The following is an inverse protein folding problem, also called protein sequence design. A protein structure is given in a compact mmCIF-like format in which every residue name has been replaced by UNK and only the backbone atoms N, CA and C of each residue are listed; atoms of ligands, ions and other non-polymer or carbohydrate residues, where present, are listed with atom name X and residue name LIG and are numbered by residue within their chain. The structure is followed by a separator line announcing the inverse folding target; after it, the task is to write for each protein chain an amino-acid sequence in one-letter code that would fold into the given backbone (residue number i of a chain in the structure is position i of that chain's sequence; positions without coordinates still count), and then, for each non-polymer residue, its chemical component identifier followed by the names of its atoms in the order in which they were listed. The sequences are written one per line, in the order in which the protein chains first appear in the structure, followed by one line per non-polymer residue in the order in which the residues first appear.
data_IF_850501722471
#
_entry.id   IF_850501722471
#
_cell.length_a   1.000
_cell.length_b   1.000
_cell.length_c   1.000
_cell.angle_alpha   90.00
_cell.angle_beta   90.00
_cell.angle_gamma   90.00
#
_symmetry.space_group_name_H-M   'P 1'
#
loop_
_entity.id
_entity.type
_entity.pdbx_description
1 polymer ?
#
# COMPACT_ATOMS: atom_id res chain seq x y z
N UNK A 1 3.28 -10.00 4.16
CA UNK A 1 3.66 -11.06 4.96
C UNK A 1 2.50 -11.93 5.39
N UNK A 2 2.59 -13.63 5.62
CA UNK A 2 1.20 -14.40 5.91
C UNK A 2 1.14 -14.17 7.28
N UNK A 3 -0.11 -13.89 7.34
CA UNK A 3 -0.77 -13.10 8.79
C UNK A 3 -1.56 -14.56 9.56
N UNK A 4 -2.04 -14.72 10.59
CA UNK A 4 -3.03 -15.48 10.73
C UNK A 4 -4.59 -15.42 10.79
N UNK A 5 -4.79 -14.08 10.18
CA UNK A 5 -6.20 -13.20 9.73
C UNK A 5 -5.56 -13.19 8.41
N UNK A 6 -7.36 -12.99 7.59
CA UNK A 6 -7.10 -12.30 6.45
C UNK A 6 -6.93 -10.47 6.40
N UNK A 7 -7.48 -10.02 7.73
CA UNK A 7 -6.76 -8.53 7.73
C UNK A 7 -6.59 -8.67 9.19
N UNK A 8 -5.80 -7.53 9.68
CA UNK A 8 -5.69 -7.25 10.96
C UNK A 8 -6.18 -5.42 11.42
N UNK A 9 -7.12 -5.36 11.97
CA UNK A 9 -7.33 -3.69 12.22
C UNK A 9 -6.37 -3.33 12.99
N UNK A 10 -6.01 -2.20 12.76
CA UNK A 10 -4.65 -1.27 13.59
C UNK A 10 -5.03 -0.14 14.26
N UNK A 11 -6.77 0.12 13.85
CA UNK A 11 -7.52 1.09 14.33
C UNK A 11 -7.61 2.73 13.83
N UNK A 12 -8.20 3.19 14.75
CA UNK A 12 -7.53 4.80 13.69
C UNK A 12 -6.65 5.52 13.59
N UNK A 13 -6.23 6.18 12.57
CA UNK A 13 -5.43 6.92 12.23
C UNK A 13 -5.42 8.88 11.88
N UNK A 14 -5.24 9.64 12.43
CA UNK A 14 -5.30 11.10 11.73
C UNK A 14 -4.97 10.89 9.99
N UNK A 15 -5.62 10.63 9.25
CA UNK A 15 -5.22 11.15 7.59
C UNK A 15 -5.85 12.74 7.25
N UNK A 16 -5.93 13.43 7.91
CA UNK A 16 -6.30 14.75 7.67
C UNK A 16 -4.97 15.47 6.96
N UNK A 17 -4.07 15.35 7.15
CA UNK A 17 -3.72 16.34 5.79
C UNK A 17 -2.81 15.48 5.13
N UNK A 18 -2.89 14.39 5.00
CA UNK A 18 -2.34 13.47 4.35
C UNK A 18 -3.54 13.31 2.90
N UNK A 19 -4.83 13.38 3.30
CA UNK A 19 -5.69 13.57 3.03
C UNK A 19 -6.19 14.57 1.76
N UNK A 20 -5.77 15.70 2.31
CA UNK A 20 -5.87 17.06 1.91
C UNK A 20 -4.60 16.73 1.07
N UNK A 21 -3.12 16.86 0.74
CA UNK A 21 -2.58 16.87 0.05
C UNK A 21 -2.90 15.83 -0.90
N UNK A 22 -3.30 14.55 -0.95
CA UNK A 22 -3.46 13.84 -2.15
C UNK A 22 -4.44 13.88 -3.03
N UNK A 23 -5.81 14.70 -2.24
CA UNK A 23 -7.24 15.19 -2.96
C UNK A 23 -6.25 16.46 -3.86
N UNK A 24 -5.79 17.15 -3.06
CA UNK A 24 -5.47 18.49 -3.81
C UNK A 24 -4.08 18.39 -5.29
N UNK A 25 -3.54 16.73 -5.20
CA UNK A 25 -2.77 16.65 -6.59
C UNK A 25 -3.43 16.67 -7.51
N UNK A 26 -3.11 17.48 -8.61
CA UNK A 26 -3.54 17.52 -10.27
C UNK A 26 -3.20 15.80 -10.61
N UNK A 27 -4.19 15.86 -12.09
CA UNK A 27 -4.08 14.68 -12.86
C UNK A 27 -2.37 14.26 -12.99
N UNK A 28 -1.92 15.02 -13.74
CA UNK A 28 -0.20 14.82 -13.88
C UNK A 28 0.75 14.18 -12.49
N UNK A 29 0.46 14.38 -11.30
CA UNK A 29 1.03 13.84 -10.41
C UNK A 29 0.56 12.25 -10.54
N UNK A 30 -0.63 11.68 -10.81
CA UNK A 30 -0.83 10.54 -11.53
C UNK A 30 -0.50 9.14 -11.86
N UNK A 31 -0.24 10.63 -13.20
CA UNK A 31 0.29 10.11 -14.16
C UNK A 31 2.12 10.02 -14.44
N UNK A 32 2.68 10.78 -12.87
CA UNK A 32 4.41 10.78 -13.60
C UNK A 32 4.85 9.32 -13.19
N UNK A 33 4.48 8.10 -12.78
CA UNK A 33 4.81 7.16 -12.53
C UNK A 33 3.69 5.72 -13.04
N UNK A 34 3.93 5.30 -14.21
CA UNK A 34 3.58 3.94 -14.69
C UNK A 34 3.84 2.58 -14.84
N UNK A 35 4.95 2.46 -13.96
CA UNK A 35 5.78 1.70 -13.74
C UNK A 35 4.27 0.21 -13.38
N UNK A 36 3.85 0.40 -12.17
CA UNK A 36 2.99 -0.50 -12.10
C UNK A 36 2.02 -0.78 -13.01
N UNK A 37 1.57 0.17 -13.79
CA UNK A 37 0.53 -0.29 -14.68
C UNK A 37 1.18 -1.21 -15.89
N UNK A 38 2.33 -0.68 -16.16
CA UNK A 38 3.05 -1.22 -17.35
C UNK A 38 3.32 -2.56 -17.17
N UNK A 39 4.01 -2.68 -16.09
CA UNK A 39 4.68 -4.03 -15.29
C UNK A 39 3.78 -4.81 -15.13
N UNK A 40 2.59 -4.73 -14.57
CA UNK A 40 1.22 -5.49 -14.04
C UNK A 40 0.27 -5.07 -14.36
N UNK A 41 -0.24 -6.21 -15.32
CA UNK A 41 -2.32 -6.32 -15.86
C UNK A 41 -2.78 -6.33 -14.71
N UNK A 42 -3.10 -6.40 -13.53
CA UNK A 42 -3.79 -6.20 -12.67
C UNK A 42 -3.85 -4.72 -11.98
N UNK A 43 -2.90 -4.00 -12.59
CA UNK A 43 -2.69 -2.02 -12.44
C UNK A 43 -3.44 -1.45 -13.29
N UNK A 44 -3.70 -2.12 -14.05
CA UNK A 44 -3.96 -1.61 -15.88
C UNK A 44 -5.34 -0.20 -15.53
N UNK A 45 -5.84 -0.68 -14.48
CA UNK A 45 -7.30 -0.14 -13.65
C UNK A 45 -6.97 1.27 -12.89
N UNK A 46 -5.41 1.09 -12.02
CA UNK A 46 -5.04 2.19 -11.20
C UNK A 46 -4.37 2.96 -11.66
N UNK A 47 -4.40 4.30 -10.57
CA UNK A 47 -3.20 5.13 -10.98
C UNK A 47 -2.57 5.52 -9.59
N UNK A 48 -0.94 5.57 -9.34
CA UNK A 48 0.16 5.58 -8.03
C UNK A 48 0.43 7.10 -8.07
N UNK A 49 0.49 6.97 -7.25
CA UNK A 49 2.34 8.27 -6.97
C UNK A 49 2.88 7.49 -6.01
N UNK A 50 3.80 6.80 -6.58
CA UNK A 50 4.78 6.50 -5.91
C UNK A 50 5.64 7.01 -5.19
N UNK A 51 6.59 6.85 -4.14
CA UNK A 51 6.96 7.39 -2.61
C UNK A 51 7.97 7.12 -2.77
N UNK A 52 7.66 5.36 -2.04
CA UNK A 52 9.12 4.78 -1.78
C UNK A 52 8.99 3.42 -2.86
N UNK A 53 9.81 2.80 -2.95
CA UNK A 53 9.91 1.61 -4.15
C UNK A 53 11.32 0.99 -3.90
N UNK A 54 11.42 -0.38 -3.62
CA UNK A 54 12.32 -1.28 -3.41
C UNK A 54 12.66 -1.76 -4.84
N UNK A 55 14.08 -1.81 -5.00
CA UNK A 55 14.38 -2.47 -6.17
C UNK A 55 14.47 -3.74 -5.94
N UNK A 56 13.52 -4.70 -6.60
CA UNK A 56 12.91 -5.96 -7.10
C UNK A 56 14.44 -6.84 -7.69
N UNK A 57 15.26 -6.22 -7.90
CA UNK A 57 16.07 -6.90 -9.66
C UNK A 57 17.06 -7.14 -8.33
N UNK A 58 17.78 -6.42 -7.29
CA UNK A 58 18.53 -6.72 -6.15
C UNK A 58 18.47 -7.42 -4.59
N UNK A 59 17.30 -7.93 -4.89
CA UNK A 59 16.38 -8.51 -3.47
C UNK A 59 17.02 -10.08 -3.47
N UNK A 60 17.83 -10.47 -2.65
CA UNK A 60 16.91 -10.26 -0.76
C UNK A 60 18.05 -8.26 -0.10
N UNK A 61 19.19 -7.97 -1.42
CA UNK A 61 19.77 -6.65 -0.43
C UNK A 61 18.33 -5.51 -0.75
N UNK A 62 18.79 -5.27 0.46
CA UNK A 62 16.88 -3.87 0.25
C UNK A 62 17.51 -2.84 0.03
N UNK A 63 17.32 -2.36 -1.05
CA UNK A 63 17.16 -0.63 -1.74
C UNK A 63 16.02 -0.44 -1.91
N UNK A 64 16.26 0.60 -1.51
CA UNK A 64 14.75 1.29 -1.98
C UNK A 64 15.14 3.11 -2.47
N UNK A 65 14.42 3.53 -3.64
CA UNK A 65 14.45 4.63 -3.94
C UNK A 65 13.50 5.46 -3.75
N UNK A 66 13.67 6.57 -3.62
CA UNK A 66 12.21 7.95 -3.51
C UNK A 66 12.11 8.35 -4.75
N UNK A 67 10.79 7.90 -5.00
CA UNK A 67 10.17 8.56 -6.42
C UNK A 67 9.18 9.98 -6.07
N UNK A 68 9.11 10.19 -7.48
CA UNK A 68 8.04 11.26 -7.89
C UNK A 68 7.61 11.78 -6.28
N UNK A 69 6.53 10.72 -5.88
CA UNK A 69 5.40 11.18 -5.24
C UNK A 69 6.30 11.66 -3.75
N UNK A 70 7.84 10.95 -2.78
CA UNK A 70 8.14 11.60 -2.26
C UNK A 70 8.42 13.13 -1.96
N UNK A 71 8.48 13.93 -2.64
CA UNK A 71 8.71 15.29 -2.41
C UNK A 71 6.96 16.17 -2.29
N UNK A 72 5.91 15.21 -2.57
CA UNK A 72 4.34 15.59 -2.34
C UNK A 72 4.28 15.18 -0.99
N UNK A 73 4.48 13.75 -0.79
CA UNK A 73 4.00 13.13 0.04
C UNK A 73 4.87 12.98 1.37
N UNK A 74 5.76 13.10 1.55
CA UNK A 74 6.96 12.67 2.18
C UNK A 74 6.33 13.54 3.32
N UNK A 75 6.39 14.84 4.11
CA UNK A 75 6.17 15.62 5.51
C UNK A 75 5.15 15.16 5.82
N UNK A 76 4.00 14.42 5.11
CA UNK A 76 2.77 13.68 5.71
C UNK A 76 2.26 13.05 5.73
N UNK A 77 3.28 11.58 4.83
CA UNK A 77 2.92 10.49 5.59
C UNK A 77 3.92 9.50 6.00
N UNK A 78 5.36 10.45 6.18
CA UNK A 78 6.24 10.31 7.15
C UNK A 78 5.70 10.31 8.67
N UNK A 79 5.28 10.29 9.27
CA UNK A 79 4.47 10.91 10.37
C UNK A 79 3.56 9.82 10.87
N UNK A 80 2.44 9.70 9.85
CA UNK A 80 1.38 8.88 9.79
C UNK A 80 2.16 7.32 9.66
N UNK A 81 2.83 6.89 9.02
CA UNK A 81 3.81 5.44 8.75
C UNK A 81 3.94 5.58 10.23
N UNK A 82 4.97 6.15 10.24
CA UNK A 82 5.83 6.08 11.85
C UNK A 82 4.97 5.79 13.19
N UNK A 83 3.88 7.01 13.06
CA UNK A 83 2.52 6.52 14.34
C UNK A 83 1.94 4.99 13.98
N UNK A 84 2.09 4.51 12.88
CA UNK A 84 1.39 3.13 12.81
C UNK A 84 2.44 2.15 13.35
N UNK A 85 3.84 2.05 12.69
CA UNK A 85 4.42 1.32 12.97
C UNK A 85 5.15 1.65 14.51
N UNK A 86 4.81 2.64 15.06
CA UNK A 86 5.52 2.89 16.39
C UNK A 86 4.73 1.65 17.49
N UNK A 87 3.10 1.96 16.86
CA UNK A 87 2.23 1.47 17.84
C UNK A 87 2.49 -0.35 17.16
N UNK A 88 2.11 -0.85 16.62
CA UNK A 88 2.00 -2.27 16.19
C UNK A 88 3.20 -2.81 15.89
N UNK A 89 4.56 -2.26 15.36
CA UNK A 89 5.16 -3.41 15.21
C UNK A 89 6.70 -3.16 15.81
N UNK A 90 7.85 -4.08 15.67
CA UNK A 90 8.72 -4.05 16.08
C UNK A 90 9.67 -2.94 15.64
N UNK A 91 10.16 -2.10 16.26
CA UNK A 91 11.09 -1.20 15.90
C UNK A 91 12.75 -1.39 14.86
N UNK A 92 13.33 -0.54 14.33
CA UNK A 92 14.63 -0.42 13.90
C UNK A 92 14.23 -1.38 12.22
N UNK A 93 13.27 -1.55 11.78
CA UNK A 93 12.98 -2.15 10.16
C UNK A 93 12.96 -1.23 9.52
N UNK A 94 12.89 -1.12 8.02
CA UNK A 94 12.46 -0.13 6.99
C UNK A 94 11.16 -0.49 6.37
N UNK A 95 10.90 0.65 5.79
CA UNK A 95 9.59 0.59 4.66
C UNK A 95 10.15 0.20 3.42
N UNK A 96 9.77 -0.40 2.59
CA UNK A 96 10.37 -0.87 1.18
C UNK A 96 9.31 -0.15 0.27
N UNK A 97 7.59 -0.03 0.27
CA UNK A 97 7.08 0.29 -0.40
C UNK A 97 6.57 1.34 0.41
N UNK A 98 6.06 2.91 -0.66
CA UNK A 98 4.71 3.68 -0.43
C UNK A 98 4.26 4.34 -1.33
N UNK A 99 3.06 4.34 -1.10
CA UNK A 99 2.56 5.16 -2.27
C UNK A 99 1.00 5.53 -2.06
N UNK A 100 0.53 6.61 -2.71
CA UNK A 100 -0.99 6.49 -2.87
C UNK A 100 -1.26 5.68 -4.65
N UNK A 101 -2.51 5.18 -3.97
CA UNK A 101 -3.08 4.45 -5.11
C UNK A 101 -4.45 4.64 -5.59
N UNK A 102 -4.93 4.72 -6.18
CA UNK A 102 -6.14 5.68 -7.00
C UNK A 102 -6.82 4.35 -7.91
N UNK A 103 -8.17 3.62 -7.19
CA UNK A 103 -9.03 2.45 -8.13
C UNK A 103 -9.71 3.92 -8.90
N UNK A 104 -9.78 3.12 -9.96
CA UNK A 104 -10.93 4.50 -10.67
C UNK A 104 -12.27 3.81 -10.69
N UNK A 105 -13.93 4.85 -10.68
CA UNK A 105 -15.13 4.53 -10.71
C UNK A 105 -15.04 3.41 -11.86
N UNK A 106 -15.84 2.36 -11.27
CA UNK A 106 -16.42 1.40 -11.92
C UNK A 106 -15.32 0.25 -12.63
N UNK A 107 -14.22 0.52 -11.90
CA UNK A 107 -12.92 -0.63 -12.48
C UNK A 107 -12.90 -1.55 -11.43
N UNK A 108 -12.34 -2.32 -11.18
CA UNK A 108 -11.53 -3.22 -10.74
C UNK A 108 -10.15 -4.00 -10.74
N UNK A 109 -9.51 -4.31 -9.30
CA UNK A 109 -8.12 -4.64 -9.36
C UNK A 109 -8.42 -6.83 -9.22
N UNK A 110 -8.07 -7.51 -10.57
CA UNK A 110 -8.40 -8.62 -10.20
C UNK A 110 -7.89 -9.84 -9.58
N UNK A 111 -8.69 -10.59 -9.24
CA UNK A 111 -7.99 -11.83 -7.91
C UNK A 111 -6.57 -12.42 -8.68
N UNK A 112 -5.85 -11.75 -7.07
CA UNK A 112 -4.35 -11.93 -7.41
C UNK A 112 -3.54 -11.87 -6.03
N UNK A 113 -2.83 -12.78 -6.13
CA UNK A 113 -1.88 -12.71 -4.41
C UNK A 113 -0.31 -11.99 -5.17
N UNK A 114 0.21 -11.40 -4.29
CA UNK A 114 1.42 -10.67 -3.81
C UNK A 114 2.49 -11.73 -3.97
N UNK A 115 3.12 -11.69 -5.46
CA UNK A 115 4.42 -12.93 -5.59
C UNK A 115 5.59 -12.66 -5.31
N UNK A 116 6.09 -11.51 -5.47
CA UNK A 116 7.67 -11.38 -5.08
C UNK A 116 7.74 -11.91 -3.81
N UNK A 117 9.38 -12.15 -3.66
CA UNK A 117 9.60 -12.62 -2.21
C UNK A 117 9.64 -11.54 -0.99
N UNK A 118 10.00 -10.02 -1.59
CA UNK A 118 9.69 -8.93 -0.52
C UNK A 118 8.54 -9.15 0.45
N UNK A 119 7.13 -9.83 -0.68
CA UNK A 119 5.93 -9.22 0.25
C UNK A 119 6.10 -10.50 1.54
N UNK A 120 6.74 -11.70 1.22
CA UNK A 120 6.60 -12.91 2.33
C UNK A 120 7.28 -12.18 3.81
N UNK A 121 8.04 -11.05 3.84
CA UNK A 121 8.65 -10.32 4.72
C UNK A 121 8.26 -9.05 5.25
N UNK A 122 7.12 -8.64 4.51
CA UNK A 122 6.92 -6.77 4.45
C UNK A 122 5.66 -7.38 5.19
N UNK A 123 4.84 -6.51 6.30
CA UNK A 123 3.49 -6.09 6.59
C UNK A 123 3.12 -5.41 5.92
N UNK A 124 1.90 -5.42 4.77
CA UNK A 124 1.61 -4.50 3.94
C UNK A 124 0.24 -3.54 4.53
N UNK A 125 0.53 -2.49 4.71
CA UNK A 125 -0.83 -1.88 5.44
C UNK A 125 -1.32 -0.91 4.74
N UNK A 126 -2.90 -0.86 4.46
CA UNK A 126 -3.39 0.29 3.89
C UNK A 126 -4.20 1.07 4.91
N UNK A 127 -4.36 2.30 4.47
CA UNK A 127 -5.01 3.97 4.75
C UNK A 127 -5.76 4.40 3.93
N UNK A 128 -6.97 4.29 4.02
CA UNK A 128 -7.97 4.39 3.22
C UNK A 128 -8.29 6.20 3.40
N UNK A 129 -7.93 6.49 2.17
CA UNK A 129 -8.06 8.43 2.12
C UNK A 129 -9.44 8.68 1.76
N UNK A 130 -9.78 7.81 0.38
CA UNK A 130 -10.84 7.96 0.08
C UNK A 130 -12.15 6.46 -0.12
N UNK A 131 -13.24 6.22 -0.15
CA UNK A 131 -13.81 5.37 -0.33
C UNK A 131 -15.41 5.36 -0.38
N UNK A 132 -16.32 4.28 -0.73
CA UNK A 132 -17.72 4.46 -0.71
C UNK A 132 -18.44 3.05 -0.48
N UNK A 133 -19.72 3.46 -0.40
CA UNK A 133 -20.02 1.75 0.26
C UNK A 133 -20.19 0.96 -0.88
N UNK A 134 -19.72 0.99 -2.36
CA UNK A 134 -19.97 0.31 -3.31
C UNK A 134 -18.57 -0.02 -3.60
N UNK A 135 -17.55 -0.31 -2.20
CA UNK A 135 -16.25 -0.34 -2.90
C UNK A 135 -16.41 -1.92 -2.27
N UNK A 136 -15.77 -2.99 -2.78
CA UNK A 136 -14.92 -4.21 -2.10
C UNK A 136 -13.83 -4.73 -2.13
N UNK A 137 -13.21 -4.91 -0.67
CA UNK A 137 -11.98 -5.65 -0.83
C UNK A 137 -12.01 -7.10 -0.45
N UNK A 138 -11.60 -7.55 -1.53
CA UNK A 138 -12.37 -9.28 -1.31
C UNK A 138 -11.09 -9.77 -0.67
N UNK A 139 -10.74 -10.91 -0.01
CA UNK A 139 -9.67 -11.49 0.89
C UNK A 139 -10.05 -12.95 0.97
N UNK A 140 -9.73 -13.80 0.10
CA UNK A 140 -10.05 -15.38 0.23
C UNK A 140 -11.79 -15.35 0.23
N UNK A 141 -12.23 -15.20 -0.89
CA UNK A 141 -13.85 -14.70 -1.00
C UNK A 141 -14.38 -14.42 -0.58
N UNK A 142 -14.32 -13.43 0.50
CA UNK A 142 -14.65 -12.86 2.07
C UNK A 142 -14.77 -11.12 1.42
N UNK A 143 -15.97 -10.49 1.30
CA UNK A 143 -15.56 -8.71 1.36
C UNK A 143 -15.55 -8.63 2.51
N UNK A 144 -14.66 -7.01 2.05
CA UNK A 144 -14.42 -6.10 3.68
C UNK A 144 -14.71 -4.94 3.04
N UNK A 145 -15.32 -3.79 3.92
CA UNK A 145 -15.01 -2.69 3.85
C UNK A 145 -14.24 -1.49 4.33
N UNK A 146 -12.98 -0.64 3.98
CA UNK A 146 -12.33 -0.32 4.64
C UNK A 146 -13.04 0.79 4.90
N UNK A 147 -12.73 1.65 6.11
CA UNK A 147 -12.90 3.38 6.42
C UNK A 147 -11.81 3.90 6.62
N UNK A 148 -12.16 4.93 6.09
CA UNK A 148 -11.49 6.57 5.90
C UNK A 148 -10.79 6.77 7.54
N UNK A 149 -9.79 7.19 7.68
CA UNK A 149 -9.19 7.66 9.10
C UNK A 149 -8.73 6.07 9.96
N UNK A 150 -8.61 4.83 9.25
CA UNK A 150 -8.82 3.66 9.77
C UNK A 150 -7.32 2.85 9.21
N UNK A 151 -6.57 2.25 9.73
CA UNK A 151 -5.56 1.90 9.36
C UNK A 151 -5.63 -0.07 8.97
N UNK A 152 -5.45 -0.94 8.35
CA UNK A 152 -5.28 -2.01 8.28
C UNK A 152 -4.68 -2.82 7.61
N UNK A 153 -4.30 -3.53 8.34
CA UNK A 153 -2.76 -4.47 7.40
C UNK A 153 -3.62 -5.89 6.88
N UNK A 154 -3.38 -6.25 5.73
CA UNK A 154 -3.77 -7.45 4.86
C UNK A 154 -2.77 -8.51 4.83
N UNK A 155 -3.36 -9.63 4.61
CA UNK A 155 -2.77 -10.70 4.51
C UNK A 155 -2.28 -11.04 2.76
N UNK A 156 -1.50 -10.07 2.48
CA UNK A 156 -1.35 -9.90 0.96
C UNK A 156 -0.69 -11.26 0.46
N UNK A 157 -0.93 -12.40 0.77
CA UNK A 157 -0.36 -13.65 0.53
C UNK A 157 -1.20 -14.57 0.43
N UNK A 158 -2.98 -14.22 0.78
CA UNK A 158 -3.90 -14.61 0.05
C UNK A 158 -4.69 -13.99 -1.11
N UNK A 159 -5.19 -14.73 -1.81
CA UNK A 159 -5.69 -14.21 -2.81
C UNK A 159 -6.57 -13.06 -2.14
N UNK A 160 -6.71 -12.21 -3.07
CA UNK A 160 -7.25 -10.90 -3.12
C UNK A 160 -7.85 -9.93 -4.05
N UNK A 161 -8.82 -8.92 -4.07
CA UNK A 161 -9.20 -8.51 -5.46
C UNK A 161 -9.49 -6.78 -4.25
N UNK A 162 -10.10 -6.15 -5.83
CA UNK A 162 -10.54 -5.28 -5.25
C UNK A 162 -12.02 -4.85 -6.29
N UNK A 163 -12.98 -4.45 -6.05
CA UNK A 163 -14.05 -3.62 -6.99
C UNK A 163 -14.31 -2.37 -6.70
N UNK A 164 -14.46 -1.07 -7.36
CA UNK A 164 -14.86 -0.03 -6.92
C UNK A 164 -16.73 0.38 -8.17
N UNK A 165 -18.01 -0.44 -7.81
CA UNK A 165 -18.88 0.62 -8.29
C UNK A 165 -19.80 1.44 -7.80
N UNK A 166 -18.71 2.17 -7.16
CA UNK A 166 -19.29 3.73 -6.75
C UNK A 166 -19.48 4.10 -7.97
N UNK A 167 -19.44 5.76 -7.31
CA UNK A 167 -19.48 6.75 -7.97
C UNK A 167 -18.09 8.23 -8.35
N UNK A 168 -17.38 7.33 -7.19
CA UNK A 168 -15.82 8.17 -6.87
C UNK A 168 -15.07 7.26 -6.80
N UNK A 169 -13.63 8.14 -7.06
CA UNK A 169 -12.47 7.10 -7.11
C UNK A 169 -12.52 6.56 -5.67
N UNK A 170 -12.04 5.13 -5.53
CA UNK A 170 -11.03 4.72 -4.20
C UNK A 170 -9.51 5.32 -4.24
N UNK A 171 -8.77 6.10 -3.32
CA UNK A 171 -7.70 6.19 -3.22
C UNK A 171 -7.48 5.55 -1.51
N UNK A 172 -6.35 4.63 -1.43
CA UNK A 172 -5.47 3.97 -0.28
C UNK A 172 -4.07 5.01 -0.18
N UNK A 173 -3.77 5.25 0.46
CA UNK A 173 -2.33 4.95 1.18
C UNK A 173 -1.65 4.00 1.59
N UNK A 174 -0.81 3.55 0.75
CA UNK A 174 -0.19 1.57 0.91
C UNK A 174 0.84 1.55 1.33
N UNK A 175 1.70 1.20 2.23
CA UNK A 175 2.82 1.10 2.51
C UNK A 175 3.25 -0.75 3.05
N UNK A 176 4.40 -1.03 2.76
CA UNK A 176 5.20 -2.07 3.21
C UNK A 176 6.18 -1.97 4.06
N UNK A 177 6.07 -2.25 5.44
CA UNK A 177 6.82 -2.32 6.26
C UNK A 177 7.35 -3.53 6.24
N UNK A 178 8.89 -3.69 6.25
CA UNK A 178 9.96 -4.85 6.97
C UNK A 178 10.65 -4.97 8.13
N UNK A 179 10.22 -5.96 9.88
CA UNK A 179 10.59 -5.37 10.77
C UNK A 179 12.19 -6.24 11.10
N UNK A 180 12.70 -5.15 11.63
CA UNK A 180 14.15 -5.81 11.94
C UNK A 180 14.57 -7.02 11.90
N UNK A 181 13.79 -8.29 12.74
CA UNK A 181 14.26 -9.51 12.91
C UNK A 181 13.41 -10.20 11.33
N UNK A 182 12.92 -9.70 10.59
CA UNK A 182 12.97 -10.21 9.57
C UNK A 182 14.09 -9.97 7.81
N UNK A 183 14.46 -8.58 8.34
CA UNK A 183 15.43 -8.45 7.66
C UNK A 183 17.30 -9.37 7.99
N UNK A 184 16.74 -9.85 9.29
CA UNK A 184 18.11 -10.73 9.64
C UNK A 184 17.63 -12.06 9.41
N UNK A 185 16.86 -12.29 8.85
CA UNK A 185 16.33 -13.63 8.52
C UNK A 185 16.54 -14.01 6.86
N UNK A 186 16.54 -12.84 5.74
CA UNK A 186 17.09 -12.54 5.01
C UNK A 186 18.63 -13.41 4.66
N UNK A 187 18.93 -14.23 3.31
CA UNK A 187 20.04 -14.82 3.17
C UNK A 187 21.02 -13.28 3.23
N UNK A 188 22.52 -13.63 3.09
CA UNK A 188 23.22 -12.79 2.46
C UNK A 188 23.46 -12.53 1.15
N UNK A 189 23.21 -11.65 0.99
CA UNK A 189 23.56 -11.10 -0.86
C UNK A 189 24.80 -11.75 -0.75
N UNK A 190 25.04 -12.44 -2.25
CA UNK A 190 25.99 -13.38 -2.63
C UNK A 190 26.62 -12.38 -3.92
#
# INVERSE_FOLDING_TARGET
MNIDTPIRELGPVDVTDLREIILSQEDVAWEEDQYRQDEYEVHTATKSMLMIFVDTSGWPDIKVTREAGWNRLANVALPLMNNIIENHYSPGGTVIRAMAAKLLVGKNITPHWDKHPSFHCGHRIHVPITTNPRVRFNISGKPYQFKVGEAYEINNQKTHSVTNKGTQDRITFIFDYVPLGEIEKLPAAI
#
